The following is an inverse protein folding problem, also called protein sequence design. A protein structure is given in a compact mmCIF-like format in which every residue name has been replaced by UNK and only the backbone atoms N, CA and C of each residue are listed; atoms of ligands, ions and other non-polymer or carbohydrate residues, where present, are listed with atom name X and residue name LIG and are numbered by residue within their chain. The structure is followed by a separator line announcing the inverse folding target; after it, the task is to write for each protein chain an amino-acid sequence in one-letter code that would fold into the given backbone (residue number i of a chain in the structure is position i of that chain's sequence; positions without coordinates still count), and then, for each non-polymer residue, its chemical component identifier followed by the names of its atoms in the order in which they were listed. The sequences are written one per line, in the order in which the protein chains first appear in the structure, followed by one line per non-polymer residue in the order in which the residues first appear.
data_IF_245931757352
#
_entry.id   IF_245931757352
#
_cell.length_a   1.000
_cell.length_b   1.000
_cell.length_c   1.000
_cell.angle_alpha   90.00
_cell.angle_beta   90.00
_cell.angle_gamma   90.00
#
_symmetry.space_group_name_H-M   'P 1'
#
loop_
_entity.id
_entity.type
_entity.pdbx_description
1 polymer ?
#
# COMPACT_ATOMS: atom_id res chain seq x y z
N UNK A 1 -4.97 -57.65 18.01
CA UNK A 1 -5.60 -56.01 18.35
C UNK A 1 -4.65 -55.53 16.76
N UNK A 2 -5.24 -55.15 15.71
CA UNK A 2 -4.24 -54.36 14.94
C UNK A 2 -4.02 -53.63 14.83
N UNK A 3 -2.65 -53.30 14.86
CA UNK A 3 -1.59 -52.30 14.57
C UNK A 3 -1.81 -51.17 13.13
N UNK A 4 -2.34 -49.87 13.27
CA UNK A 4 -2.00 -49.39 12.31
C UNK A 4 -0.66 -48.82 11.29
N UNK A 5 -0.30 -49.26 10.47
CA UNK A 5 1.26 -48.81 9.79
C UNK A 5 0.24 -47.31 8.82
N UNK A 6 1.14 -46.84 8.83
CA UNK A 6 0.55 -45.17 7.89
C UNK A 6 1.36 -45.97 6.17
N UNK A 7 1.30 -46.19 5.14
CA UNK A 7 1.29 -46.15 4.22
C UNK A 7 2.93 -45.14 3.90
N UNK A 8 4.00 -45.33 3.83
CA UNK A 8 5.07 -44.42 3.34
C UNK A 8 4.68 -43.22 2.56
N UNK A 9 4.80 -41.87 3.24
CA UNK A 9 4.68 -40.54 2.16
C UNK A 9 2.96 -40.36 2.55
N UNK A 10 2.20 -41.25 3.13
CA UNK A 10 0.75 -40.96 3.64
C UNK A 10 0.45 -38.96 3.45
N UNK A 11 1.74 -38.70 4.50
CA UNK A 11 1.56 -37.14 4.70
C UNK A 11 1.53 -36.07 3.49
N UNK A 12 2.38 -36.87 2.65
CA UNK A 12 2.59 -35.99 0.99
C UNK A 12 1.20 -36.21 0.48
N UNK A 13 0.48 -37.30 0.40
CA UNK A 13 -0.79 -37.32 -0.50
C UNK A 13 -2.01 -36.40 0.34
N UNK A 14 -1.30 -36.18 1.71
CA UNK A 14 -2.65 -35.72 2.83
C UNK A 14 -2.66 -34.33 2.56
N UNK A 15 -0.99 -33.90 2.18
CA UNK A 15 -0.52 -32.55 2.10
C UNK A 15 -1.02 -31.79 0.18
N UNK A 16 -0.71 -32.74 -0.21
CA UNK A 16 -1.77 -32.71 -2.12
C UNK A 16 -3.07 -32.73 -1.84
N UNK A 17 -3.58 -33.21 -0.99
CA UNK A 17 -5.56 -33.48 -1.09
C UNK A 17 -5.72 -32.17 -0.36
N UNK A 18 -4.96 -31.48 1.08
CA UNK A 18 -5.43 -30.33 1.02
C UNK A 18 -4.81 -28.77 0.65
N UNK A 19 -3.88 -29.10 -0.39
CA UNK A 19 -3.26 -28.16 -1.50
C UNK A 19 -4.41 -26.66 -1.84
N UNK A 20 -5.65 -27.49 -2.39
CA UNK A 20 -6.52 -26.81 -2.87
C UNK A 20 -7.43 -25.93 -1.95
N UNK A 21 -7.61 -26.95 -0.81
CA UNK A 21 -8.58 -26.26 0.31
C UNK A 21 -7.61 -24.92 0.79
N UNK A 22 -6.14 -24.75 1.44
CA UNK A 22 -5.11 -23.85 1.29
C UNK A 22 -5.04 -22.91 0.37
N UNK A 23 -5.61 -22.98 -0.54
CA UNK A 23 -5.15 -21.94 -1.81
C UNK A 23 -6.52 -21.17 -1.49
N UNK A 24 -7.80 -22.05 -1.62
CA UNK A 24 -9.01 -21.24 -1.47
C UNK A 24 -8.61 -20.39 -0.37
N UNK A 25 -8.25 -20.65 0.95
CA UNK A 25 -7.97 -19.57 2.19
C UNK A 25 -7.45 -18.48 1.87
N UNK A 26 -5.88 -18.83 0.80
CA UNK A 26 -5.30 -17.85 1.15
C UNK A 26 -5.83 -16.86 -0.28
N UNK A 27 -6.50 -17.07 -1.47
CA UNK A 27 -7.80 -16.40 -2.58
C UNK A 27 -8.39 -15.59 -1.59
N UNK A 28 -8.92 -16.06 -0.27
CA UNK A 28 -9.89 -15.33 0.42
C UNK A 28 -8.88 -14.01 1.40
N UNK A 29 -7.84 -14.43 1.82
CA UNK A 29 -7.03 -13.30 2.53
C UNK A 29 -6.70 -12.08 1.03
N UNK A 30 -6.60 -12.98 -0.16
CA UNK A 30 -5.73 -11.45 -1.25
C UNK A 30 -7.67 -10.80 -1.66
N UNK A 31 -8.67 -11.23 -0.99
CA UNK A 31 -10.09 -10.50 -1.72
C UNK A 31 -10.36 -9.04 -0.57
N UNK A 32 -10.00 -9.83 0.87
CA UNK A 32 -9.89 -9.40 2.16
C UNK A 32 -8.86 -8.37 1.99
N UNK A 33 -7.46 -8.33 1.55
CA UNK A 33 -5.97 -7.39 1.73
C UNK A 33 -6.94 -6.63 0.31
N UNK A 34 -7.52 -6.76 -1.14
CA UNK A 34 -7.85 -5.89 -2.03
C UNK A 34 -8.49 -4.69 -1.25
N UNK A 35 -10.15 -5.04 -0.41
CA UNK A 35 -10.75 -4.16 -0.08
C UNK A 35 -10.27 -3.62 1.37
N UNK A 36 -9.47 -3.82 1.68
CA UNK A 36 -8.79 -2.86 2.91
C UNK A 36 -7.62 -1.88 2.44
N UNK A 37 -6.80 -2.77 1.38
CA UNK A 37 -5.99 -1.77 0.92
C UNK A 37 -6.06 -0.29 0.24
N UNK A 38 -5.31 0.69 0.49
CA UNK A 38 -5.61 1.94 0.59
C UNK A 38 -5.70 2.15 -1.50
N UNK A 39 -7.20 2.93 -1.99
CA UNK A 39 -6.64 3.86 -3.37
C UNK A 39 -5.32 4.40 -3.24
N UNK A 40 -5.27 4.65 -4.93
CA UNK A 40 -4.27 5.79 -4.48
C UNK A 40 -4.35 7.24 -4.84
N UNK A 41 -3.41 7.79 -5.31
CA UNK A 41 -4.40 9.34 -5.87
C UNK A 41 -2.92 9.62 -6.26
N UNK A 42 -3.48 10.60 -7.45
CA UNK A 42 -2.51 11.41 -8.69
C UNK A 42 -2.64 12.77 -8.17
N UNK A 43 -1.23 13.18 -8.19
CA UNK A 43 -1.37 14.46 -8.14
C UNK A 43 -1.79 15.23 -9.68
N UNK A 44 -2.74 15.75 -10.01
CA UNK A 44 -2.89 16.62 -11.52
C UNK A 44 -2.23 17.89 -11.03
N UNK A 45 -1.72 18.62 -12.00
CA UNK A 45 -1.63 19.97 -12.43
C UNK A 45 -2.87 20.73 -13.64
N UNK A 46 -3.31 22.03 -13.57
CA UNK A 46 -3.82 22.35 -14.60
C UNK A 46 -2.85 22.68 -16.02
N UNK A 47 -2.89 22.23 -17.03
CA UNK A 47 -1.94 22.68 -17.96
C UNK A 47 -1.69 24.29 -18.34
N UNK A 48 -1.76 25.11 -17.67
CA UNK A 48 -1.59 26.77 -18.24
C UNK A 48 -0.32 27.28 -17.29
N UNK A 49 -0.05 27.97 -17.78
CA UNK A 49 0.96 29.29 -16.95
C UNK A 49 0.86 30.12 -16.26
N UNK A 50 0.23 29.65 -15.58
CA UNK A 50 -0.16 30.14 -14.32
C UNK A 50 -0.05 29.29 -12.82
N UNK A 51 0.72 28.01 -13.49
CA UNK A 51 0.94 26.88 -12.74
C UNK A 51 2.24 26.83 -12.05
N UNK A 52 2.28 26.85 -10.85
CA UNK A 52 3.96 27.12 -10.24
C UNK A 52 4.46 26.01 -10.54
N UNK A 53 5.84 26.21 -11.17
CA UNK A 53 7.41 25.52 -10.89
C UNK A 53 7.21 24.13 -10.37
N UNK A 54 7.67 24.33 -9.18
CA UNK A 54 7.38 23.50 -7.73
C UNK A 54 6.64 22.57 -7.93
N UNK A 55 5.19 22.68 -8.23
CA UNK A 55 3.97 21.76 -8.89
C UNK A 55 3.98 20.79 -9.83
N UNK A 56 4.98 21.24 -11.13
CA UNK A 56 5.13 20.55 -12.63
C UNK A 56 5.77 19.31 -11.90
N UNK A 57 6.91 19.01 -11.14
CA UNK A 57 7.48 18.02 -10.79
C UNK A 57 6.73 17.17 -9.91
N UNK A 58 5.44 17.52 -9.09
CA UNK A 58 4.35 16.38 -8.86
C UNK A 58 3.39 16.15 -9.54
N UNK A 59 3.36 16.60 -10.81
CA UNK A 59 2.44 16.14 -11.65
C UNK A 59 2.68 14.74 -12.30
N UNK A 60 1.46 14.22 -12.05
CA UNK A 60 1.41 12.96 -12.52
C UNK A 60 1.77 11.68 -11.35
N UNK A 61 2.61 12.13 -10.30
CA UNK A 61 2.99 11.58 -9.35
C UNK A 61 1.77 10.51 -8.69
N UNK A 62 1.70 9.93 -8.39
CA UNK A 62 1.03 8.57 -8.02
C UNK A 62 1.11 8.05 -6.55
N UNK A 63 0.71 8.40 -5.52
CA UNK A 63 1.06 7.86 -3.86
C UNK A 63 -0.12 6.87 -3.49
N UNK A 64 -0.16 6.21 -2.68
CA UNK A 64 -1.15 5.89 -1.80
C UNK A 64 -2.06 7.00 -1.01
N UNK A 65 -3.46 7.14 -1.09
CA UNK A 65 -4.09 7.68 0.03
C UNK A 65 -3.39 8.77 0.96
N UNK A 66 -3.13 7.24 2.21
CA UNK A 66 -2.94 7.51 3.43
C UNK A 66 -1.35 8.17 3.31
N UNK A 67 -0.63 8.42 2.33
CA UNK A 67 0.38 8.53 2.25
C UNK A 67 0.60 10.27 1.40
N UNK A 68 1.78 10.89 1.16
CA UNK A 68 2.27 12.35 0.88
C UNK A 68 2.71 12.27 -0.30
N UNK A 69 2.25 13.40 -1.07
CA UNK A 69 3.09 13.76 -2.09
C UNK A 69 4.71 14.31 -1.73
N UNK A 70 5.37 14.29 -2.80
CA UNK A 70 6.98 14.86 -2.60
C UNK A 70 7.13 16.18 -3.51
N UNK A 71 6.49 17.35 -2.78
CA UNK A 71 6.79 18.41 -4.05
C UNK A 71 7.98 19.38 -3.61
N UNK A 72 8.45 20.39 -4.76
CA UNK A 72 9.80 21.33 -4.25
C UNK A 72 9.20 22.38 -3.43
N UNK A 73 9.92 22.60 -2.69
CA UNK A 73 9.98 24.08 -1.53
C UNK A 73 9.76 24.82 -2.44
N UNK A 74 9.30 26.14 -1.87
CA UNK A 74 9.42 26.99 -2.42
C UNK A 74 10.66 28.01 -2.00
N UNK A 75 10.86 28.92 -2.45
CA UNK A 75 12.95 29.19 -1.81
C UNK A 75 12.46 30.24 -0.69
N UNK A 76 10.74 31.06 -0.60
CA UNK A 76 10.55 31.68 0.42
C UNK A 76 10.03 30.49 1.64
N UNK A 77 9.55 29.32 1.00
CA UNK A 77 9.13 28.37 2.23
C UNK A 77 10.72 28.03 3.01
N UNK A 78 11.58 27.75 1.96
CA UNK A 78 12.93 27.28 2.75
C UNK A 78 13.66 28.57 3.58
N UNK A 79 13.42 29.64 3.34
CA UNK A 79 14.25 30.96 3.49
C UNK A 79 13.87 31.57 5.13
N UNK A 80 12.26 31.10 5.50
CA UNK A 80 11.40 31.86 6.29
C UNK A 80 10.27 30.79 6.92
N UNK A 81 10.17 29.55 6.70
CA UNK A 81 10.08 28.41 7.42
C UNK A 81 10.76 27.40 7.78
N UNK A 82 12.04 27.20 7.39
CA UNK A 82 13.24 26.50 7.95
C UNK A 82 12.86 25.01 6.81
N UNK A 83 12.09 25.12 6.08
CA UNK A 83 11.69 23.75 5.20
C UNK A 83 12.96 23.53 4.31
N UNK A 84 13.19 22.08 3.99
CA UNK A 84 14.13 21.54 3.16
C UNK A 84 13.52 22.05 1.75
N UNK A 85 15.05 21.41 1.02
CA UNK A 85 14.45 21.59 -0.48
C UNK A 85 12.79 20.68 -1.19
N UNK A 86 12.71 20.05 -0.20
CA UNK A 86 11.40 18.86 -0.62
C UNK A 86 10.59 19.55 0.56
N UNK A 87 9.21 19.57 0.40
CA UNK A 87 7.55 19.12 1.26
C UNK A 87 6.93 18.05 1.42
N UNK A 88 6.02 18.06 1.53
CA UNK A 88 5.13 16.52 1.93
C UNK A 88 3.68 17.12 2.13
N UNK A 89 3.35 16.62 1.19
CA UNK A 89 1.21 17.05 1.11
C UNK A 89 0.75 16.48 0.69
N UNK A 90 -0.32 16.02 1.91
CA UNK A 90 -1.69 14.94 1.50
C UNK A 90 -2.18 15.07 0.30
N UNK A 91 -2.29 16.42 -0.36
CA UNK A 91 -3.39 17.14 -0.95
C UNK A 91 -2.45 18.52 -1.52
N UNK A 92 -3.35 18.79 -3.13
CA UNK A 92 -3.28 20.31 -3.52
C UNK A 92 -3.86 21.18 -2.13
N UNK A 93 -3.19 21.75 -2.08
CA UNK A 93 -3.66 23.39 -0.77
C UNK A 93 -3.79 22.35 0.54
N UNK A 94 -2.97 21.12 1.10
CA UNK A 94 -2.95 20.88 2.11
C UNK A 94 -2.11 21.41 3.54
N UNK A 95 -3.05 21.96 4.55
CA UNK A 95 -2.79 22.85 5.15
C UNK A 95 -1.80 22.38 6.42
N UNK A 96 -2.20 21.20 6.35
CA UNK A 96 -0.82 20.39 7.43
C UNK A 96 0.66 20.25 7.13
N UNK A 97 0.95 21.17 5.18
CA UNK A 97 2.10 21.37 5.20
C UNK A 97 2.54 22.27 6.03
N UNK A 98 3.74 22.35 5.96
CA UNK A 98 4.12 24.26 6.51
C UNK A 98 4.48 24.60 5.39
N UNK A 99 3.94 24.20 4.22
CA UNK A 99 4.82 24.98 2.80
C UNK A 99 3.70 26.06 2.49
N UNK A 100 3.46 26.90 3.16
CA UNK A 100 2.23 27.68 2.96
C UNK A 100 2.71 28.63 1.60
N UNK A 101 3.94 29.26 1.07
CA UNK A 101 4.05 29.40 -0.39
C UNK A 101 3.56 28.62 -1.48
N UNK A 102 3.79 26.95 -1.58
CA UNK A 102 3.38 26.36 -2.42
C UNK A 102 1.63 26.28 -2.55
N UNK A 103 1.23 26.59 -1.21
CA UNK A 103 -0.51 26.36 -1.06
C UNK A 103 -1.12 27.67 -2.06
N UNK A 104 -0.20 28.84 -1.78
CA UNK A 104 -1.15 29.70 -2.24
C UNK A 104 -1.53 29.89 -3.58
N UNK A 105 -2.77 30.13 -4.24
CA UNK A 105 -2.90 29.83 -5.85
C UNK A 105 -2.76 28.79 -6.46
N UNK A 106 -2.76 27.99 -5.51
CA UNK A 106 -2.09 26.30 -6.50
C UNK A 106 -3.88 26.34 -7.07
N UNK A 107 -3.82 25.27 -7.79
CA UNK A 107 -4.94 25.14 -9.07
C UNK A 107 -4.87 23.40 -9.00
N UNK A 108 -4.00 23.20 -8.78
CA UNK A 108 -3.96 21.92 -9.16
C UNK A 108 -5.12 20.64 -8.09
N UNK A 109 -5.47 19.51 -8.09
CA UNK A 109 -6.10 18.65 -7.47
C UNK A 109 -5.84 16.89 -6.99
N UNK A 110 -5.85 16.55 -6.47
CA UNK A 110 -5.80 15.02 -6.55
C UNK A 110 -6.87 14.49 -7.08
N UNK A 111 -6.78 13.48 -8.00
CA UNK A 111 -7.58 12.77 -8.54
C UNK A 111 -7.33 11.41 -7.76
N UNK A 112 -7.96 10.72 -7.13
CA UNK A 112 -8.34 8.91 -6.27
C UNK A 112 -8.60 8.16 -7.30
N UNK A 113 -7.63 6.95 -7.43
CA UNK A 113 -8.02 5.79 -8.06
C UNK A 113 -7.92 4.89 -7.02
N UNK A 114 -9.26 3.89 -7.37
CA UNK A 114 -10.00 3.10 -6.48
C UNK A 114 -8.87 1.84 -6.44
N UNK A 115 -8.47 1.79 -7.13
CA UNK A 115 -7.60 -0.03 -7.43
C UNK A 115 -6.50 0.17 -7.24
N UNK A 116 -5.97 1.43 -6.61
CA UNK A 116 -4.85 1.63 -6.35
C UNK A 116 -3.59 0.81 -5.69
N UNK A 117 -3.20 0.53 -4.54
CA UNK A 117 -2.57 -1.16 -4.15
C UNK A 117 -3.16 -2.14 -4.09
N UNK A 118 -4.62 -2.30 -4.97
CA UNK A 118 -5.15 -3.64 -4.68
C UNK A 118 -4.67 -4.22 -5.85
N UNK A 119 -4.52 -3.66 -6.72
CA UNK A 119 -4.07 -4.36 -7.89
C UNK A 119 -2.64 -4.81 -8.25
N UNK A 120 -1.99 -4.72 -6.95
CA UNK A 120 -0.38 -4.85 -6.47
C UNK A 120 -0.64 -6.69 -5.73
N UNK A 121 -2.02 -6.95 -5.40
CA UNK A 121 -1.94 -8.09 -4.72
C UNK A 121 -2.65 -9.04 -5.43
N UNK A 122 -2.10 -10.10 -5.20
CA UNK A 122 -2.08 -11.58 -5.69
C UNK A 122 -1.86 -12.87 -4.90
N UNK A 123 -2.60 -13.77 -5.17
CA UNK A 123 -2.02 -15.27 -4.33
C UNK A 123 -1.13 -15.94 -5.38
N UNK A 124 0.00 -16.63 -4.49
CA UNK A 124 0.42 -17.84 -5.50
C UNK A 124 0.06 -19.07 -5.10
N UNK A 125 0.83 -19.85 -6.51
CA UNK A 125 -0.06 -21.02 -6.53
C UNK A 125 0.81 -21.74 -4.94
N UNK A 126 0.29 -23.10 -4.47
CA UNK A 126 0.66 -23.75 -3.44
C UNK A 126 2.15 -24.19 -3.71
N UNK A 127 2.43 -24.28 -2.82
CA UNK A 127 3.97 -25.21 -2.69
C UNK A 127 3.94 -26.11 -1.66
N UNK A 128 3.76 -27.57 -2.25
CA UNK A 128 3.96 -28.59 -1.55
C UNK A 128 5.46 -29.10 -1.12
N UNK A 129 5.68 -28.94 0.42
CA UNK A 129 7.03 -29.33 0.82
C UNK A 129 7.07 -30.71 1.96
N UNK A 130 7.29 -31.92 1.21
CA UNK A 130 7.22 -32.73 2.37
C UNK A 130 5.60 -32.86 2.79
N UNK A 131 4.98 -32.89 3.51
CA UNK A 131 4.00 -32.77 4.76
C UNK A 131 3.23 -31.18 4.66
N UNK A 132 4.20 -30.07 4.33
CA UNK A 132 3.63 -28.61 4.50
C UNK A 132 2.87 -28.28 3.68
N UNK A 133 2.06 -27.68 3.34
CA UNK A 133 1.49 -26.90 2.09
C UNK A 133 1.48 -25.75 2.63
N UNK A 134 2.38 -24.61 1.71
CA UNK A 134 3.01 -23.11 1.94
C UNK A 134 1.64 -22.16 0.50
N UNK A 135 1.04 -21.64 0.99
CA UNK A 135 0.56 -20.80 0.22
C UNK A 135 0.92 -19.16 0.48
N UNK A 136 1.01 -18.22 -0.45
CA UNK A 136 1.57 -16.75 -0.12
C UNK A 136 0.58 -15.72 -0.75
N UNK A 137 -0.23 -14.85 0.06
CA UNK A 137 -0.63 -13.72 -1.10
C UNK A 137 0.74 -12.26 -0.31
N UNK A 138 0.63 -12.02 -1.48
CA UNK A 138 2.13 -11.24 -1.98
C UNK A 138 1.12 -9.75 -2.12
N UNK A 139 1.76 -8.61 -1.74
CA UNK A 139 1.22 -7.06 -2.54
C UNK A 139 3.19 -7.08 -3.52
N UNK A 140 2.75 -6.60 -4.46
CA UNK A 140 4.30 -5.79 -5.05
C UNK A 140 3.83 -4.69 -6.14
N UNK A 141 5.51 -4.22 -5.88
CA UNK A 141 4.84 -2.64 -6.40
C UNK A 141 5.34 -1.59 -5.84
N UNK A 142 5.46 -0.17 -6.32
CA UNK A 142 5.91 0.70 -5.38
C UNK A 142 4.83 1.11 -4.42
N UNK A 143 5.44 2.01 -3.27
CA UNK A 143 4.61 2.16 -2.16
C UNK A 143 3.96 1.02 -1.13
N UNK A 144 4.45 -0.46 -1.63
CA UNK A 144 3.42 -1.72 -0.83
C UNK A 144 4.20 -1.29 0.81
N UNK A 145 4.85 -1.09 0.43
CA UNK A 145 5.52 -1.92 2.16
C UNK A 145 5.04 0.15 2.89
N UNK A 146 5.53 1.20 2.31
CA UNK A 146 5.03 2.05 3.22
C UNK A 146 3.52 2.24 3.18
N UNK A 147 2.64 2.17 2.11
CA UNK A 147 1.23 2.14 1.97
C UNK A 147 0.73 0.56 3.67
N UNK A 148 1.50 -0.21 3.49
CA UNK A 148 0.60 -1.22 4.44
C UNK A 148 1.66 -1.00 6.31
N UNK A 149 2.52 -0.33 6.23
CA UNK A 149 3.45 0.42 7.84
C UNK A 149 2.87 1.51 7.94
N UNK A 150 2.45 2.52 6.82
CA UNK A 150 3.08 3.71 6.73
C UNK A 150 4.33 3.99 6.74
N UNK A 151 4.76 6.03 7.16
CA UNK A 151 6.15 6.49 6.77
C UNK A 151 6.21 7.33 7.43
N UNK A 152 7.21 7.78 8.18
CA UNK A 152 7.38 9.21 9.37
C UNK A 152 8.49 10.15 7.82
N UNK A 153 7.73 11.15 7.85
CA UNK A 153 8.63 11.94 6.87
C UNK A 153 9.60 13.58 7.67
N UNK A 154 10.09 14.31 7.04
CA UNK A 154 10.70 14.99 8.10
C UNK A 154 10.12 16.12 8.40
N UNK A 155 10.54 16.70 9.82
CA UNK A 155 9.92 17.24 10.49
C UNK A 155 8.42 16.67 11.28
N UNK A 156 8.60 15.32 11.59
CA UNK A 156 7.78 14.41 12.80
C UNK A 156 6.58 14.43 11.96
N UNK A 157 6.14 14.87 10.27
CA UNK A 157 5.12 14.55 9.71
C UNK A 157 4.54 13.09 9.65
N UNK A 158 4.04 12.49 10.12
CA UNK A 158 3.73 10.81 10.18
C UNK A 158 2.42 10.53 9.33
N UNK A 159 2.59 9.54 8.48
CA UNK A 159 1.53 9.07 7.90
C UNK A 159 1.12 7.16 8.31
N UNK A 160 -0.01 6.99 8.87
CA UNK A 160 -0.15 5.61 9.41
C UNK A 160 -0.51 4.75 7.94
N UNK A 161 0.29 3.80 8.86
CA UNK A 161 0.09 2.57 7.96
C UNK A 161 -1.78 2.30 7.87
N UNK A 162 -1.73 1.21 6.80
CA UNK A 162 -3.29 0.77 6.38
C UNK A 162 -3.41 -0.57 7.37
N UNK A 163 -2.17 -1.55 7.31
CA UNK A 163 -1.97 -2.32 8.16
C UNK A 163 -3.33 -3.44 7.00
N UNK A 164 -3.10 -3.44 5.38
CA UNK A 164 -4.57 -4.57 4.83
C UNK A 164 -3.60 -5.85 4.48
N UNK A 165 -2.63 -6.10 4.86
CA UNK A 165 -2.39 -7.54 5.20
C UNK A 165 -2.74 -8.07 6.20
N UNK A 166 -1.93 -7.21 6.94
CA UNK A 166 -2.29 -7.73 8.49
C UNK A 166 -3.78 -7.93 8.84
N UNK A 167 -4.43 -7.08 8.59
CA UNK A 167 -5.98 -6.92 8.97
C UNK A 167 -6.86 -8.00 7.92
N UNK A 168 -6.27 -7.98 6.64
CA UNK A 168 -7.03 -8.97 6.32
C UNK A 168 -6.95 -10.70 6.38
N UNK A 169 -5.46 -11.01 6.79
CA UNK A 169 -5.14 -12.27 7.55
C UNK A 169 -5.62 -12.97 8.50
N UNK A 170 -5.49 -11.90 9.96
CA UNK A 170 -6.50 -11.60 10.85
C UNK A 170 -8.18 -11.89 11.00
N UNK A 171 -8.69 -11.17 9.73
CA UNK A 171 -10.23 -11.46 9.26
C UNK A 171 -10.72 -12.36 9.22
N UNK A 172 -9.64 -13.30 8.13
CA UNK A 172 -9.46 -14.87 7.16
C UNK A 172 -9.32 -15.53 8.45
N UNK A 173 -8.58 -15.20 9.19
CA UNK A 173 -8.08 -16.18 10.43
C UNK A 173 -9.52 -16.42 11.00
N UNK A 174 -10.25 -15.39 11.90
CA UNK A 174 -11.08 -15.39 12.58
C UNK A 174 -12.61 -16.44 12.04
N UNK A 175 -12.52 -16.49 10.88
CA UNK A 175 -13.68 -17.27 10.03
C UNK A 175 -13.27 -18.61 10.26
N UNK A 176 -11.82 -19.07 10.40
CA UNK A 176 -11.65 -20.65 10.13
C UNK A 176 -11.14 -21.16 11.54
N UNK A 177 -11.62 -20.29 12.48
CA UNK A 177 -11.36 -20.24 13.90
C UNK A 177 -12.50 -21.70 14.52
#
# INVERSE_FOLDING_TARGET
MATFHAEPGLEHKLAQLVAPKIHEIAREVERQAKVFAPPTKKWITVADDKVRPTHVAAHGQEVPANLRFKVNSMQWDMQHRGLGPITYMKEPRDSSSRAVANIKNCRCHAQSIPDGISRNIRTLPPVVAGSTVTVKVVAEGDWVVEAEIGTLYPGNLEAQGAFYMQRAAAVVAARHR
#
